data_IF_016984764102
#
_entry.id   IF_016984764102
#
_cell.length_a   1.000
_cell.length_b   1.000
_cell.length_c   1.000
_cell.angle_alpha   90.00
_cell.angle_beta   90.00
_cell.angle_gamma   90.00
#
_symmetry.space_group_name_H-M   'P 1'
#
loop_
_entity.id
_entity.type
_entity.pdbx_description
1 polymer ?
#
# COMPACT_ATOMS: atom_id res chain seq x y z
N UNK A 1 -1.16 2.30 23.31
CA UNK A 1 -1.64 1.79 21.98
C UNK A 1 -1.26 0.80 21.73
N UNK A 2 -2.25 0.17 20.82
CA UNK A 2 -1.77 -1.36 20.74
C UNK A 2 -0.19 -1.52 19.94
N UNK A 3 0.74 -2.90 20.49
CA UNK A 3 1.63 -3.33 19.84
C UNK A 3 1.51 -3.04 18.73
N UNK A 4 2.68 -3.39 17.65
CA UNK A 4 2.58 -3.53 16.11
C UNK A 4 2.21 -5.44 16.44
N UNK A 5 2.94 -6.19 17.52
CA UNK A 5 2.38 -7.28 17.42
C UNK A 5 0.85 -7.57 17.51
N UNK A 6 0.05 -7.00 18.05
CA UNK A 6 -1.03 -7.15 18.37
C UNK A 6 -2.05 -6.51 17.41
N UNK A 7 -1.56 -5.09 16.50
CA UNK A 7 -2.11 -4.63 15.17
C UNK A 7 -1.65 -6.29 14.11
N UNK A 8 -0.59 -6.62 13.63
CA UNK A 8 -0.58 -7.64 13.39
C UNK A 8 -0.73 -9.18 13.33
N UNK A 9 -1.25 -9.01 14.70
CA UNK A 9 -1.78 -10.35 15.21
C UNK A 9 -3.39 -10.30 14.26
N UNK A 10 -4.24 -8.82 15.12
CA UNK A 10 -5.42 -8.82 14.41
C UNK A 10 -5.77 -8.78 12.86
N UNK A 11 -5.04 -8.09 12.05
CA UNK A 11 -5.16 -8.08 10.52
C UNK A 11 -4.79 -9.30 10.00
N UNK A 12 -3.74 -10.27 10.35
CA UNK A 12 -3.35 -11.59 10.05
C UNK A 12 -4.08 -12.95 10.16
N UNK A 13 -4.99 -12.51 11.48
CA UNK A 13 -6.40 -13.36 11.41
C UNK A 13 -7.37 -13.10 11.05
N UNK A 14 -7.85 -11.59 10.44
CA UNK A 14 -8.61 -11.35 9.38
C UNK A 14 -8.69 -11.45 8.31
N UNK A 15 -7.62 -11.44 7.66
CA UNK A 15 -6.84 -12.30 6.30
C UNK A 15 -6.99 -13.97 6.18
N UNK A 16 -6.86 -14.37 7.31
CA UNK A 16 -6.34 -15.61 7.23
C UNK A 16 -8.03 -16.63 7.03
N UNK A 17 -9.35 -15.82 7.39
CA UNK A 17 -10.77 -16.23 7.62
C UNK A 17 -10.87 -17.39 6.36
N UNK A 18 -11.69 -18.03 6.49
CA UNK A 18 -11.89 -19.06 4.86
C UNK A 18 -12.83 -17.94 3.75
N UNK A 19 -13.68 -17.27 4.33
CA UNK A 19 -14.71 -16.29 3.84
C UNK A 19 -14.18 -15.14 3.39
N UNK A 20 -12.43 -14.78 3.58
CA UNK A 20 -12.22 -13.61 3.41
C UNK A 20 -12.18 -13.28 1.55
N UNK A 21 -11.77 -14.39 0.76
CA UNK A 21 -11.74 -14.56 -0.72
C UNK A 21 -13.36 -14.60 -1.71
N UNK A 22 -14.46 -14.82 -0.31
CA UNK A 22 -15.82 -14.53 -1.23
C UNK A 22 -16.29 -13.52 -1.87
N UNK A 23 -16.69 -14.06 -3.13
CA UNK A 23 -17.00 -12.43 -3.85
C UNK A 23 -17.85 -11.67 -3.36
N UNK A 24 -18.80 -12.00 -2.59
CA UNK A 24 -19.95 -11.24 -2.16
C UNK A 24 -19.82 -10.84 -0.45
N UNK A 25 -18.28 -11.50 0.16
CA UNK A 25 -18.13 -10.76 1.24
C UNK A 25 -17.20 -9.51 1.23
N UNK A 26 -16.34 -9.00 2.47
CA UNK A 26 -14.91 -8.50 2.37
C UNK A 26 -13.90 -8.35 1.58
N UNK A 27 -13.52 -7.47 1.10
CA UNK A 27 -12.69 -8.23 0.63
C UNK A 27 -11.12 -8.26 0.74
N UNK A 28 -10.39 -8.81 0.56
CA UNK A 28 -9.04 -9.51 1.27
C UNK A 28 -8.27 -8.55 1.38
N UNK A 29 -8.50 -7.15 1.66
CA UNK A 29 -7.47 -5.93 2.00
C UNK A 29 -7.69 -5.39 3.07
N UNK A 30 -6.80 -5.27 4.16
CA UNK A 30 -6.66 -4.95 5.44
C UNK A 30 -5.73 -3.54 5.33
N UNK A 31 -5.57 -2.46 6.52
CA UNK A 31 -4.67 -1.69 6.94
C UNK A 31 -3.92 -2.07 8.24
N UNK A 32 -2.68 -1.72 8.28
CA UNK A 32 -2.04 -1.44 9.98
C UNK A 32 -1.47 -0.41 9.64
N UNK A 33 -2.15 0.84 10.65
CA UNK A 33 -1.46 1.92 11.19
C UNK A 33 -0.24 1.57 11.61
N UNK A 34 0.86 3.10 11.14
CA UNK A 34 1.93 3.10 12.17
C UNK A 34 2.32 4.58 12.44
N UNK A 35 2.76 4.87 13.43
CA UNK A 35 2.97 6.31 13.58
C UNK A 35 4.30 6.28 12.35
N UNK A 36 4.07 7.72 11.88
CA UNK A 36 5.72 8.01 10.60
C UNK A 36 7.05 8.12 11.34
N UNK A 37 6.89 8.37 12.55
CA UNK A 37 8.21 8.13 13.21
C UNK A 37 8.96 6.87 13.23
N UNK A 38 8.33 6.07 12.86
CA UNK A 38 8.74 4.61 12.80
C UNK A 38 8.97 3.89 11.55
N UNK A 39 8.62 5.01 10.57
CA UNK A 39 8.90 4.53 9.08
C UNK A 39 10.60 4.07 8.56
N UNK A 40 11.38 4.19 9.07
CA UNK A 40 12.55 4.06 9.48
C UNK A 40 13.06 2.14 9.83
N UNK A 41 12.24 2.16 11.41
CA UNK A 41 12.22 1.28 12.08
C UNK A 41 11.11 -0.05 11.17
N UNK A 42 10.43 0.57 10.44
CA UNK A 42 9.08 -0.52 9.80
C UNK A 42 9.80 -1.86 8.89
N UNK A 43 10.68 -1.54 8.00
CA UNK A 43 12.08 -2.69 7.37
C UNK A 43 12.15 -3.72 8.82
N UNK A 44 12.55 -3.31 9.76
CA UNK A 44 13.18 -3.85 10.96
C UNK A 44 12.08 -5.11 11.23
N UNK A 45 10.89 -3.90 11.38
CA UNK A 45 9.80 -4.71 12.26
C UNK A 45 9.09 -5.78 11.37
N UNK A 46 8.59 -5.39 10.04
CA UNK A 46 8.72 -6.43 9.00
C UNK A 46 9.19 -7.73 9.32
N UNK A 47 10.55 -7.61 9.11
CA UNK A 47 11.30 -8.52 8.76
C UNK A 47 11.40 -9.70 9.96
N UNK A 48 11.35 -8.64 11.64
CA UNK A 48 11.55 -9.67 12.99
C UNK A 48 10.31 -9.79 13.56
N UNK A 49 8.99 -9.07 13.24
CA UNK A 49 7.81 -9.27 13.88
C UNK A 49 6.85 -9.56 12.66
N UNK A 50 6.48 -8.83 11.69
CA UNK A 50 5.22 -9.73 10.70
C UNK A 50 5.73 -10.61 9.62
N UNK A 51 7.09 -11.01 9.32
CA UNK A 51 6.72 -12.10 8.34
C UNK A 51 6.89 -13.21 8.86
N UNK A 52 7.45 -13.45 10.43
CA UNK A 52 7.38 -14.48 11.36
C UNK A 52 5.50 -14.61 11.65
N UNK A 53 5.49 -13.73 11.94
CA UNK A 53 3.79 -14.17 12.43
C UNK A 53 3.40 -14.47 10.92
N UNK A 54 2.80 -13.62 9.90
CA UNK A 54 2.61 -14.41 9.04
C UNK A 54 2.77 -16.13 8.27
N UNK A 55 3.99 -16.37 8.72
CA UNK A 55 4.71 -17.57 8.63
C UNK A 55 3.78 -18.71 9.75
N UNK A 56 3.83 -18.04 10.70
CA UNK A 56 2.41 -18.99 11.90
C UNK A 56 1.22 -18.82 11.53
N UNK A 57 0.86 -18.32 10.80
CA UNK A 57 -1.14 -17.88 10.16
C UNK A 57 -0.87 -18.38 8.35
N UNK A 58 0.48 -19.67 8.14
CA UNK A 58 0.56 -20.64 7.05
C UNK A 58 0.46 -19.17 5.88
N UNK A 59 0.97 -18.54 6.11
CA UNK A 59 1.38 -17.66 4.67
C UNK A 59 2.56 -17.24 3.86
N UNK A 60 2.55 -17.29 2.73
CA UNK A 60 3.69 -17.48 1.96
C UNK A 60 3.94 -15.11 1.94
N UNK A 61 4.69 -14.47 2.57
CA UNK A 61 4.48 -13.35 2.25
C UNK A 61 5.54 -13.16 0.91
N UNK A 62 4.73 -12.24 -0.05
CA UNK A 62 5.37 -11.59 -1.22
C UNK A 62 5.50 -10.03 -0.57
N UNK A 63 6.43 -8.98 -0.64
CA UNK A 63 6.64 -7.90 -0.48
C UNK A 63 6.76 -6.97 -2.09
N UNK A 64 5.44 -6.02 -1.92
CA UNK A 64 5.84 -4.84 -2.83
C UNK A 64 5.87 -3.63 -2.43
N UNK A 65 6.95 -2.88 -2.65
CA UNK A 65 7.83 -1.05 -2.35
C UNK A 65 6.98 -0.44 -3.23
N UNK A 66 6.51 0.22 -2.81
CA UNK A 66 5.55 1.51 -3.46
C UNK A 66 6.66 2.24 -4.04
N UNK A 67 7.57 2.79 -2.96
CA UNK A 67 8.86 3.25 -3.40
C UNK A 67 9.95 2.78 -4.42
N UNK A 68 10.06 1.37 -4.59
CA UNK A 68 10.28 0.90 -5.54
C UNK A 68 9.67 0.87 -6.82
N UNK A 69 8.40 0.79 -7.04
CA UNK A 69 7.71 0.85 -8.22
C UNK A 69 7.84 2.37 -8.56
N UNK A 70 7.38 3.30 -7.65
CA UNK A 70 7.70 5.02 -8.45
C UNK A 70 9.41 5.54 -9.21
N UNK A 71 9.95 4.46 -8.27
CA UNK A 71 11.40 5.07 -8.86
C UNK A 71 11.94 4.24 -10.46
N UNK A 72 11.30 2.87 -10.13
CA UNK A 72 11.25 2.23 -11.73
C UNK A 72 10.52 3.08 -12.60
N UNK A 73 9.27 3.51 -12.61
CA UNK A 73 8.72 4.07 -12.95
C UNK A 73 8.95 5.09 -13.84
N UNK A 74 9.57 6.37 -12.78
CA UNK A 74 10.49 7.71 -12.84
C UNK A 74 11.71 7.33 -14.25
N UNK A 75 12.26 6.13 -13.62
CA UNK A 75 14.11 5.57 -14.12
C UNK A 75 13.23 5.48 -15.98
N UNK A 76 12.05 4.91 -15.77
CA UNK A 76 11.68 4.09 -17.40
C UNK A 76 10.84 5.46 -18.08
N UNK A 77 10.53 6.65 -17.60
CA UNK A 77 9.46 7.79 -17.48
C UNK A 77 10.20 8.28 -18.98
N UNK A 78 9.17 8.76 -20.21
CA UNK A 78 9.84 8.79 -21.81
C UNK A 78 10.29 9.91 -21.67
N UNK A 79 9.75 11.01 -21.12
CA UNK A 79 9.68 12.74 -21.08
C UNK A 79 10.94 12.85 -19.69
N UNK A 80 11.83 12.03 -19.49
CA UNK A 80 12.54 12.32 -18.28
C UNK A 80 13.67 13.44 -18.13
N UNK A 81 13.96 13.39 -19.10
CA UNK A 81 15.16 14.54 -19.71
C UNK A 81 14.46 16.30 -19.58
N UNK A 82 13.38 15.97 -20.06
CA UNK A 82 12.62 17.09 -19.77
C UNK A 82 11.75 17.58 -18.42
N UNK A 83 11.67 16.43 -17.75
CA UNK A 83 11.32 16.90 -16.42
C UNK A 83 12.55 17.13 -14.58
N UNK A 84 13.82 16.83 -16.21
CA UNK A 84 15.34 17.57 -15.09
C UNK A 84 15.66 18.75 -16.05
N UNK A 85 14.91 19.72 -17.04
CA UNK A 85 14.88 20.56 -17.48
C UNK A 85 14.47 21.57 -16.50
N UNK A 86 16.08 23.07 -16.42
CA UNK A 86 15.95 24.20 -15.02
C UNK A 86 14.71 25.20 -15.47
N UNK A 87 13.77 25.06 -16.72
CA UNK A 87 12.77 25.75 -17.14
C UNK A 87 11.70 25.34 -16.50
N UNK A 88 11.46 24.43 -15.51
CA UNK A 88 10.53 23.58 -14.45
C UNK A 88 10.74 24.17 -13.24
N UNK A 89 9.45 24.97 -12.31
CA UNK A 89 10.24 24.54 -11.16
C UNK A 89 9.59 23.37 -10.42
N UNK A 90 9.67 22.52 -9.81
CA UNK A 90 9.75 21.45 -8.51
C UNK A 90 8.16 21.30 -8.59
N UNK A 91 7.45 22.50 -8.26
CA UNK A 91 5.66 22.37 -8.05
C UNK A 91 5.05 22.19 -9.15
N UNK A 92 5.89 22.55 -10.46
CA UNK A 92 4.92 22.11 -12.08
C UNK A 92 5.48 20.59 -12.37
N UNK A 93 6.87 19.94 -11.98
CA UNK A 93 6.97 19.21 -12.24
C UNK A 93 6.20 17.88 -11.69
N UNK A 94 6.36 18.35 -9.93
CA UNK A 94 5.02 17.23 -9.29
C UNK A 94 3.59 17.50 -9.63
N UNK A 95 3.26 18.67 -10.09
CA UNK A 95 1.85 18.47 -10.71
C UNK A 95 1.51 17.87 -12.15
N UNK A 96 2.67 18.14 -12.76
CA UNK A 96 2.30 17.24 -13.38
C UNK A 96 2.27 15.65 -13.61
N UNK A 97 3.45 15.30 -12.90
CA UNK A 97 3.59 14.05 -12.67
C UNK A 97 2.24 13.47 -11.81
N UNK A 98 1.77 13.94 -10.77
CA UNK A 98 0.26 14.12 -10.43
C UNK A 98 -0.61 13.56 -10.66
N UNK A 99 -0.74 14.24 -11.77
CA UNK A 99 -1.63 14.39 -12.96
C UNK A 99 -1.80 13.24 -14.02
N UNK A 100 -0.47 12.92 -14.43
CA UNK A 100 -0.43 12.04 -14.99
C UNK A 100 -0.55 10.27 -14.61
N UNK A 101 0.00 9.82 -13.59
CA UNK A 101 -0.21 8.98 -12.39
C UNK A 101 -1.93 8.95 -11.89
N UNK A 102 -2.13 10.24 -12.06
CA UNK A 102 -4.17 9.62 -12.33
C UNK A 102 -5.01 9.40 -13.52
N UNK A 103 -4.36 9.46 -14.38
CA UNK A 103 -4.41 9.21 -15.52
C UNK A 103 -4.29 7.97 -15.87
N UNK A 104 -3.06 7.58 -16.01
CA UNK A 104 -2.23 6.30 -16.74
C UNK A 104 -2.79 5.30 -15.49
N UNK A 105 -2.90 5.19 -13.94
CA UNK A 105 -3.26 4.75 -13.16
C UNK A 105 -2.35 3.24 -13.07
N UNK A 106 -0.88 3.60 -13.34
CA UNK A 106 -0.03 2.98 -13.63
C UNK A 106 0.55 1.96 -12.36
N UNK A 107 0.32 3.04 -11.16
CA UNK A 107 0.47 2.14 -9.85
C UNK A 107 -0.90 1.32 -9.39
N UNK A 108 -1.73 1.46 -9.68
CA UNK A 108 -2.99 0.51 -9.46
C UNK A 108 -2.90 -0.81 -10.55
N UNK A 109 -2.13 -0.35 -11.52
CA UNK A 109 -1.58 -1.46 -12.46
C UNK A 109 -0.80 -2.84 -11.82
N UNK A 110 0.32 -1.59 -11.61
CA UNK A 110 1.47 -2.37 -10.94
C UNK A 110 1.60 -3.38 -9.74
N UNK A 111 0.32 -2.66 -8.90
CA UNK A 111 -0.48 -3.52 -7.53
C UNK A 111 -0.96 -4.60 -8.42
N UNK A 112 -1.46 -4.61 -9.15
CA UNK A 112 -2.27 -5.94 -10.00
C UNK A 112 -2.02 -6.51 -10.50
N UNK A 113 -0.88 -6.36 -11.24
CA UNK A 113 0.38 -7.07 -12.40
C UNK A 113 0.83 -8.15 -10.85
N UNK A 114 1.31 -7.45 -10.31
CA UNK A 114 2.15 -8.22 -9.07
C UNK A 114 1.39 -9.32 -8.26
N UNK A 115 0.18 -9.13 -8.20
CA UNK A 115 -1.04 -9.41 -7.56
C UNK A 115 -1.04 -10.85 -8.60
N UNK A 116 -1.14 -10.84 -10.10
CA UNK A 116 -0.76 -11.91 -10.99
C UNK A 116 0.13 -12.58 -10.72
N UNK A 117 1.29 -12.13 -10.61
CA UNK A 117 2.67 -13.03 -10.72
C UNK A 117 2.29 -13.73 -9.39
N UNK A 118 1.84 -13.53 -8.24
CA UNK A 118 2.19 -14.01 -7.28
C UNK A 118 1.13 -14.87 -6.35
N UNK A 119 -0.11 -15.03 -7.28
CA UNK A 119 -1.57 -15.52 -7.10
C UNK A 119 -1.17 -16.87 -7.40
N UNK A 120 -0.82 -17.77 -8.03
CA UNK A 120 -0.03 -19.14 -8.07
C UNK A 120 0.91 -19.79 -6.75
N UNK A 121 1.30 -18.73 -5.71
CA UNK A 121 1.76 -19.01 -4.43
C UNK A 121 1.01 -20.01 -3.80
N UNK A 122 1.76 -21.14 -2.89
CA UNK A 122 0.66 -21.83 -1.78
C UNK A 122 0.56 -20.60 -0.95
N UNK A 123 -0.90 -20.61 -0.81
CA UNK A 123 -1.66 -19.06 0.38
C UNK A 123 -0.77 -17.71 0.57
N UNK A 124 -0.44 -17.18 -0.82
CA UNK A 124 0.10 -16.11 -0.89
C UNK A 124 -0.71 -14.24 -0.18
N UNK A 125 0.38 -13.98 0.49
CA UNK A 125 0.04 -12.70 1.42
C UNK A 125 0.27 -11.66 0.73
N UNK A 126 0.39 -10.41 -0.10
CA UNK A 126 0.39 -9.34 -0.65
C UNK A 126 0.74 -8.52 0.83
N UNK A 127 2.15 -7.96 0.98
CA UNK A 127 2.41 -6.86 1.84
C UNK A 127 2.80 -5.50 1.19
N UNK A 128 2.11 -4.44 1.42
CA UNK A 128 2.56 -3.06 0.81
C UNK A 128 3.28 -2.33 1.58
N UNK A 129 4.50 -1.71 0.96
CA UNK A 129 5.29 -1.00 2.22
C UNK A 129 5.60 0.12 1.47
N UNK A 130 6.21 0.90 1.88
CA UNK A 130 6.60 2.58 1.40
C UNK A 130 5.76 3.63 0.86
N UNK A 131 4.68 3.66 2.03
CA UNK A 131 3.66 4.14 1.52
C UNK A 131 3.50 5.33 1.29
N UNK A 132 4.95 6.26 2.11
CA UNK A 132 5.10 7.53 2.66
C UNK A 132 5.57 7.98 0.87
N UNK A 133 5.96 6.80 0.56
CA UNK A 133 6.74 7.23 -1.36
C UNK A 133 5.88 7.96 -2.54
N UNK A 134 4.33 7.86 -2.03
CA UNK A 134 3.12 8.44 -2.58
C UNK A 134 3.48 10.20 -2.62
N UNK A 135 3.78 10.12 -1.29
CA UNK A 135 3.57 11.29 -1.23
C UNK A 135 4.74 12.85 -2.20
N UNK A 136 4.37 13.31 -3.06
CA UNK A 136 3.24 14.33 -3.39
C UNK A 136 2.23 13.70 -4.50
N UNK A 137 2.93 12.36 -5.13
CA UNK A 137 2.00 12.30 -6.20
C UNK A 137 0.63 11.46 -6.71
N UNK A 138 0.61 10.85 -5.11
CA UNK A 138 -0.64 10.10 -5.17
C UNK A 138 -1.76 9.30 -4.03
N UNK A 139 -2.52 9.32 -3.87
CA UNK A 139 -3.76 9.08 -2.97
C UNK A 139 -3.86 8.01 -3.06
N UNK A 140 -3.82 6.73 -1.72
CA UNK A 140 -3.59 5.38 -1.16
C UNK A 140 -5.23 5.01 -1.42
N UNK A 141 -6.00 5.96 -1.03
CA UNK A 141 -7.36 5.60 -0.78
C UNK A 141 -8.31 6.27 -2.60
N UNK A 142 -7.33 6.85 -3.55
CA UNK A 142 -7.68 6.71 -4.80
C UNK A 142 -7.17 5.43 -5.46
N UNK A 143 -5.53 4.83 -5.19
CA UNK A 143 -5.56 3.22 -5.81
C UNK A 143 -6.52 2.53 -5.13
N UNK A 144 -6.87 2.29 -4.08
CA UNK A 144 -8.05 1.15 -3.42
C UNK A 144 -9.56 1.55 -4.25
N UNK A 145 -9.94 2.34 -4.16
CA UNK A 145 -10.96 2.56 -5.08
C UNK A 145 -11.13 1.97 -6.23
N UNK A 146 -10.14 1.94 -7.13
CA UNK A 146 -9.89 1.42 -8.71
C UNK A 146 -9.78 -0.34 -7.96
N UNK A 147 -9.01 -0.71 -7.12
CA UNK A 147 -8.28 -2.26 -7.23
C UNK A 147 -9.61 -2.40 -6.20
N UNK A 148 -10.06 -1.92 -5.68
CA UNK A 148 -10.52 -2.91 -4.42
C UNK A 148 -11.79 -4.33 -5.06
N UNK A 149 -12.26 -4.07 -5.74
CA UNK A 149 -13.39 -5.40 -6.34
C UNK A 149 -12.19 -6.04 -7.37
N UNK A 150 -11.19 -5.55 -7.31
CA UNK A 150 -10.19 -6.63 -8.67
C UNK A 150 -8.66 -7.69 -7.32
N UNK A 151 -9.18 -7.17 -6.21
CA UNK A 151 -8.45 -7.67 -4.99
C UNK A 151 -8.73 -9.45 -4.27
N UNK A 152 -7.85 -10.11 -5.18
CA UNK A 152 -8.35 -11.60 -5.44
C UNK A 152 -7.56 -12.58 -4.05
N UNK A 153 -5.85 -12.03 -4.23
CA UNK A 153 -4.95 -12.30 -3.27
C UNK A 153 -5.27 -11.53 -1.46
N UNK A 154 -5.11 -12.13 -0.26
CA UNK A 154 -5.14 -11.01 0.98
C UNK A 154 -3.76 -9.96 0.83
N UNK A 155 -3.97 -9.21 1.34
CA UNK A 155 -3.29 -7.77 1.10
C UNK A 155 -3.58 -7.23 2.09
N UNK A 156 -1.84 -6.64 3.31
CA UNK A 156 -1.76 -6.07 4.10
C UNK A 156 -1.23 -4.72 3.35
N UNK A 157 -1.87 -3.94 4.08
CA UNK A 157 -1.34 -2.12 3.31
C UNK A 157 -0.84 -1.89 4.87
N UNK A 158 0.96 -1.68 4.77
CA UNK A 158 1.20 -0.79 5.69
C UNK A 158 1.25 0.81 5.76
N UNK A 159 0.54 1.18 6.59
CA UNK A 159 0.17 2.38 6.54
C UNK A 159 0.31 3.96 7.20
N UNK A 160 1.47 4.78 7.02
CA UNK A 160 2.15 5.73 7.95
C UNK A 160 1.07 6.70 8.02
N UNK A 161 0.64 6.80 9.29
CA UNK A 161 -0.47 7.58 9.83
C UNK A 161 -1.12 7.20 11.17
N UNK A 162 -2.55 7.83 10.77
CA UNK A 162 -3.80 7.72 11.63
C UNK A 162 -4.65 7.02 11.01
N UNK A 163 -5.79 6.12 11.78
CA UNK A 163 -7.13 5.77 11.14
C UNK A 163 -7.70 6.16 12.64
N UNK A 164 -9.34 6.88 11.72
CA UNK A 164 -10.74 6.76 12.66
C UNK A 164 -11.86 6.49 12.27
N UNK A 165 -12.15 4.82 12.58
CA UNK A 165 -12.80 4.54 11.52
C UNK A 165 -12.30 3.98 10.29
N UNK A 166 -13.16 3.99 9.14
CA UNK A 166 -12.57 3.81 7.85
C UNK A 166 -12.14 5.08 7.20
N UNK A 167 -11.93 6.50 7.88
CA UNK A 167 -10.78 7.19 7.52
C UNK A 167 -9.42 7.55 8.25
N UNK A 168 -8.80 7.97 7.17
CA UNK A 168 -7.14 8.22 6.98
C UNK A 168 -6.79 9.13 7.36
N UNK A 169 -5.81 9.45 8.14
CA UNK A 169 -4.43 10.58 7.67
C UNK A 169 -3.47 10.37 7.69
N UNK A 170 -3.16 10.32 5.67
CA UNK A 170 -1.86 10.00 5.63
C UNK A 170 -0.54 10.93 6.29
N UNK A 171 0.77 10.75 6.84
CA UNK A 171 1.54 10.89 7.33
C UNK A 171 1.63 11.77 8.56
N UNK A 172 -0.01 12.11 9.32
CA UNK A 172 -0.15 12.49 9.98
C UNK A 172 -0.20 14.01 10.10
N UNK A 173 -0.21 14.55 8.57
CA UNK A 173 -0.06 15.86 8.17
C UNK A 173 -1.40 16.25 7.41
N UNK A 174 -1.72 14.98 6.62
CA UNK A 174 -2.71 15.63 5.37
C UNK A 174 -4.06 15.54 6.19
N UNK A 175 -5.41 15.89 5.62
CA UNK A 175 -6.72 16.07 6.44
C UNK A 175 -6.60 14.57 6.00
N UNK A 176 -7.89 14.34 7.28
CA UNK A 176 -8.85 13.15 7.32
C UNK A 176 -9.58 13.27 5.84
N UNK A 177 -8.96 11.91 5.17
CA UNK A 177 -9.75 11.50 3.69
C UNK A 177 -10.89 10.11 3.94
N UNK A 178 -11.94 9.78 3.98
CA UNK A 178 -12.65 9.21 4.36
C UNK A 178 -13.03 8.41 3.07
N UNK A 179 -12.20 8.09 2.25
CA UNK A 179 -12.17 7.54 0.76
C UNK A 179 -11.68 5.99 0.72
N UNK A 180 -11.73 5.04 2.18
CA UNK A 180 -11.31 3.67 2.07
C UNK A 180 -12.04 2.98 2.85
N UNK A 181 -12.41 1.70 2.28
CA UNK A 181 -13.21 0.96 2.49
C UNK A 181 -13.34 -0.47 3.25
N UNK A 182 -11.67 -0.63 3.32
CA UNK A 182 -11.11 -1.56 4.03
C UNK A 182 -10.70 -1.19 5.91
N UNK A 183 -10.75 -2.56 5.78
CA UNK A 183 -10.81 -2.78 7.69
C UNK A 183 -9.53 -1.83 8.44
N UNK A 184 -8.97 -1.26 9.10
CA UNK A 184 -8.07 -0.80 9.82
C UNK A 184 -7.73 -1.70 11.09
N UNK A 185 -6.24 -1.95 11.48
CA UNK A 185 -5.91 -2.32 12.83
C UNK A 185 -4.97 -1.74 13.40
#
# INVERSE_FOLDING_TARGET
MASYDDKFNQALSYLNRPDITNPTGDKPICYVTYDVRDAIDMKRIIKETLIPKAKYYGFAVELISIGQRILEYLNNYPDKDELLDDSYSEDEIFESLAVETQETKWMEKAILDFQEQVKTAEHPLIVVTDLEMLHPLYKMGLIENTIYNKITVPMLVLYPGEAQGFAKRFLNFYKLDGNYRSKNF
#
